data_IF_560356532607
#
_entry.id   IF_560356532607
#
_cell.length_a   1.000
_cell.length_b   1.000
_cell.length_c   1.000
_cell.angle_alpha   90.00
_cell.angle_beta   90.00
_cell.angle_gamma   90.00
#
_symmetry.space_group_name_H-M   'P 1'
#
loop_
_entity.id
_entity.type
_entity.pdbx_description
1 polymer ?
#
# COMPACT_ATOMS: atom_id res chain seq x y z
N UNK A 1 11.46 19.19 -12.82
CA UNK A 1 10.03 19.09 -11.99
C UNK A 1 11.13 18.61 -10.46
N UNK A 2 10.01 19.71 -8.82
CA UNK A 2 10.64 19.05 -8.42
C UNK A 2 10.11 17.37 -7.66
N UNK A 3 11.31 16.62 -7.09
CA UNK A 3 11.05 15.35 -6.88
C UNK A 3 10.10 15.38 -5.99
N UNK A 4 9.35 14.29 -5.94
CA UNK A 4 8.31 13.56 -4.70
C UNK A 4 9.31 13.30 -3.74
N UNK A 5 8.93 13.34 -2.48
CA UNK A 5 10.08 12.61 -1.32
C UNK A 5 9.43 11.92 -0.78
N UNK A 6 9.95 10.33 -0.97
CA UNK A 6 8.92 9.23 -0.63
C UNK A 6 10.09 8.51 0.68
N UNK A 7 9.30 7.73 1.90
CA UNK A 7 9.88 6.61 2.27
C UNK A 7 8.99 5.56 1.86
N UNK A 8 9.55 4.35 1.61
CA UNK A 8 9.07 3.11 1.03
C UNK A 8 8.93 2.06 1.79
N UNK A 9 7.71 1.50 2.92
CA UNK A 9 7.82 0.68 3.66
C UNK A 9 7.32 -0.32 2.71
N UNK A 10 8.10 -1.47 3.16
CA UNK A 10 7.66 -3.03 2.45
C UNK A 10 7.68 -3.97 3.25
N UNK A 11 7.51 -5.28 2.42
CA UNK A 11 7.78 -6.45 2.52
C UNK A 11 8.33 -7.53 2.09
N UNK A 12 9.56 -7.63 1.29
CA UNK A 12 9.22 -7.27 -0.20
C UNK A 12 9.37 -9.32 -0.18
N UNK A 13 8.52 -9.28 -1.22
CA UNK A 13 7.66 -9.98 -2.17
C UNK A 13 7.73 -9.64 -3.67
N UNK A 14 7.28 -10.42 -4.70
CA UNK A 14 7.72 -10.33 -6.26
C UNK A 14 7.16 -8.52 -6.76
N UNK A 15 5.97 -8.05 -6.41
CA UNK A 15 5.70 -6.92 -6.47
C UNK A 15 6.37 -5.72 -5.94
N UNK A 16 6.90 -5.90 -4.46
CA UNK A 16 7.65 -5.28 -3.79
C UNK A 16 8.95 -4.74 -4.49
N UNK A 17 9.48 -5.80 -4.89
CA UNK A 17 10.94 -5.75 -5.40
C UNK A 17 10.96 -5.23 -6.97
N UNK A 18 9.43 -4.78 -7.61
CA UNK A 18 9.55 -3.96 -9.10
C UNK A 18 8.78 -2.56 -8.42
N UNK A 19 8.17 -2.00 -7.04
CA UNK A 19 8.24 -1.16 -6.12
C UNK A 19 9.60 -0.50 -6.01
N UNK A 20 10.49 -1.64 -4.93
CA UNK A 20 11.36 -0.57 -4.99
C UNK A 20 12.53 -0.35 -6.17
N UNK A 21 12.62 -1.07 -7.63
CA UNK A 21 13.03 -0.74 -8.73
C UNK A 21 12.36 0.52 -9.38
N UNK A 22 11.28 0.75 -9.54
CA UNK A 22 10.92 1.75 -9.98
C UNK A 22 10.74 2.93 -9.25
N UNK A 23 10.07 2.52 -7.80
CA UNK A 23 10.83 4.02 -6.87
C UNK A 23 12.71 4.42 -7.38
N UNK A 24 13.04 3.86 -7.10
CA UNK A 24 14.70 3.75 -7.01
C UNK A 24 15.30 4.65 -8.48
N UNK A 25 14.81 4.31 -9.63
CA UNK A 25 14.95 4.92 -11.01
C UNK A 25 14.18 5.43 -11.32
N UNK A 26 13.11 6.02 -11.11
CA UNK A 26 12.10 6.89 -11.80
C UNK A 26 12.87 8.68 -11.20
N UNK A 27 12.96 9.37 -12.33
CA UNK A 27 13.07 11.07 -11.88
C UNK A 27 12.18 11.85 -11.56
N UNK A 28 10.91 11.27 -11.50
CA UNK A 28 10.14 12.11 -10.31
C UNK A 28 10.22 11.98 -8.87
N UNK A 29 10.50 10.78 -8.39
CA UNK A 29 10.57 10.43 -7.24
C UNK A 29 12.38 10.43 -6.40
N UNK A 30 12.11 11.19 -5.07
CA UNK A 30 13.08 10.92 -4.33
C UNK A 30 12.91 9.96 -3.18
N UNK A 31 13.68 8.84 -3.25
CA UNK A 31 13.94 7.46 -2.66
C UNK A 31 14.64 7.90 -1.48
N UNK A 32 14.03 8.36 0.27
CA UNK A 32 14.94 8.88 1.27
C UNK A 32 15.48 7.18 1.95
N UNK A 33 14.12 6.13 2.06
CA UNK A 33 14.98 5.33 2.58
C UNK A 33 13.83 4.21 2.34
N UNK A 34 14.14 2.88 2.64
CA UNK A 34 13.36 1.61 2.88
C UNK A 34 13.00 1.12 3.91
N UNK A 35 12.31 1.02 4.33
CA UNK A 35 11.70 0.29 5.60
C UNK A 35 11.19 -1.04 5.34
N UNK A 36 11.59 -1.83 5.88
CA UNK A 36 11.00 -3.51 6.32
C UNK A 36 10.50 -3.68 7.30
N UNK A 37 8.97 -4.37 7.08
CA UNK A 37 8.15 -4.80 7.91
C UNK A 37 8.26 -6.62 7.68
N UNK A 38 7.65 -7.15 8.47
CA UNK A 38 7.04 -8.50 8.45
C UNK A 38 5.72 -8.58 7.66
N UNK A 39 5.50 -9.88 6.75
CA UNK A 39 4.28 -9.81 6.42
C UNK A 39 4.21 -10.68 5.27
N UNK A 40 4.75 -10.72 3.56
CA UNK A 40 4.96 -11.79 3.02
C UNK A 40 5.41 -13.09 3.49
N UNK A 41 6.63 -12.49 3.94
CA UNK A 41 7.29 -13.44 4.79
C UNK A 41 7.99 -12.97 6.18
N UNK A 42 8.27 -13.97 7.14
CA UNK A 42 9.00 -13.15 8.09
C UNK A 42 10.07 -12.43 8.02
N UNK A 43 10.35 -11.31 9.26
CA UNK A 43 11.39 -10.02 8.67
C UNK A 43 12.97 -10.65 8.25
N UNK A 44 13.29 -11.57 8.93
CA UNK A 44 14.49 -11.84 8.50
C UNK A 44 14.32 -12.28 6.66
N UNK A 45 13.41 -12.83 6.57
CA UNK A 45 13.86 -12.94 4.61
C UNK A 45 12.87 -11.62 4.55
N UNK A 46 11.83 -11.23 4.51
CA UNK A 46 12.15 -9.63 3.54
C UNK A 46 13.19 -8.79 3.98
N UNK A 47 13.75 -8.82 5.03
CA UNK A 47 14.76 -8.23 5.02
C UNK A 47 15.90 -8.32 4.30
N UNK A 48 16.15 -9.88 3.83
CA UNK A 48 17.68 -10.02 3.22
C UNK A 48 16.68 -10.21 1.85
N UNK A 49 15.47 -10.67 1.59
CA UNK A 49 15.27 -9.82 0.50
C UNK A 49 15.17 -8.18 -0.47
N UNK A 50 15.19 -7.42 0.47
CA UNK A 50 15.08 -6.41 -0.12
C UNK A 50 16.79 -5.51 0.01
N UNK A 51 17.09 -6.62 0.33
CA UNK A 51 18.79 -5.95 0.97
C UNK A 51 19.14 -6.78 -1.20
N UNK A 52 18.93 -8.12 -1.31
CA UNK A 52 19.07 -8.39 -2.33
C UNK A 52 18.67 -7.57 -3.56
N UNK A 53 17.54 -7.03 -3.81
CA UNK A 53 17.33 -6.36 -4.63
C UNK A 53 17.95 -5.49 -4.63
N UNK A 54 18.50 -4.53 -3.30
CA UNK A 54 18.60 -3.17 -3.83
C UNK A 54 20.37 -3.27 -4.20
N UNK A 55 20.99 -4.58 -3.42
CA UNK A 55 21.79 -5.00 -4.19
C UNK A 55 22.41 -5.60 -5.87
N UNK A 56 21.00 -6.06 -6.07
CA UNK A 56 21.32 -6.56 -7.70
C UNK A 56 20.89 -5.42 -8.45
N UNK A 57 20.42 -4.44 -7.76
CA UNK A 57 20.46 -3.17 -8.91
C UNK A 57 20.84 -1.69 -8.75
N UNK A 58 21.69 -2.06 -7.87
CA UNK A 58 23.07 -0.49 -7.20
C UNK A 58 22.43 0.17 -6.69
N UNK A 59 21.26 0.27 -5.94
CA UNK A 59 20.23 1.08 -5.27
C UNK A 59 20.77 1.47 -3.79
N UNK A 60 21.61 2.42 -3.88
CA UNK A 60 22.20 3.32 -2.72
C UNK A 60 21.34 3.95 -1.98
N UNK A 61 20.18 3.57 -1.57
CA UNK A 61 19.35 3.93 -0.64
C UNK A 61 19.30 3.23 0.78
N UNK A 62 19.52 3.98 2.28
CA UNK A 62 19.54 3.17 3.29
C UNK A 62 18.17 1.78 3.43
N UNK A 63 18.34 0.73 3.70
CA UNK A 63 17.64 -0.33 4.51
C UNK A 63 17.33 -0.27 5.93
N UNK A 64 16.28 -0.39 6.69
CA UNK A 64 16.05 -0.23 7.89
C UNK A 64 14.79 -1.31 8.07
N UNK A 65 15.55 -2.17 9.27
CA UNK A 65 14.58 -3.36 9.55
C UNK A 65 13.30 -2.93 10.80
N UNK A 66 12.15 -3.01 10.65
CA UNK A 66 11.29 -3.10 10.84
C UNK A 66 10.49 -3.69 12.08
N UNK A 67 9.28 -3.97 12.31
CA UNK A 67 8.24 -4.48 12.90
C UNK A 67 8.47 -6.20 12.68
N UNK A 68 8.83 -7.16 13.07
CA UNK A 68 9.05 -8.36 13.42
C UNK A 68 7.73 -8.91 13.24
N UNK A 69 6.28 -8.70 13.68
CA UNK A 69 5.23 -9.13 13.91
C UNK A 69 4.24 -8.10 13.97
N UNK A 70 2.84 -8.30 13.88
CA UNK A 70 1.80 -7.20 13.56
C UNK A 70 1.89 -6.56 14.93
N UNK A 71 0.97 -5.86 15.19
CA UNK A 71 0.71 -4.81 16.65
C UNK A 71 0.08 -5.90 17.90
N UNK A 72 -1.00 -6.58 17.68
CA UNK A 72 -1.69 -7.34 18.39
C UNK A 72 -1.94 -8.47 18.17
N UNK A 73 -2.65 -8.97 17.00
CA UNK A 73 -2.55 -10.43 16.06
C UNK A 73 -1.53 -11.38 16.17
N UNK A 74 -1.86 -12.51 16.34
CA UNK A 74 -0.78 -13.48 15.54
C UNK A 74 -0.16 -13.27 14.22
N UNK A 75 1.07 -13.54 14.53
CA UNK A 75 1.46 -13.39 13.07
C UNK A 75 1.03 -14.08 11.62
N UNK A 76 0.66 -14.44 10.03
CA UNK A 76 0.47 -14.76 9.62
C UNK A 76 1.66 -14.71 8.51
N UNK A 77 1.53 -15.48 7.22
CA UNK A 77 2.85 -15.03 5.86
C UNK A 77 1.60 -15.58 4.95
N UNK A 78 2.27 -14.96 3.66
CA UNK A 78 1.83 -15.28 2.49
C UNK A 78 3.08 -16.47 1.39
N UNK A 79 3.58 -17.44 2.21
CA UNK A 79 4.07 -18.42 1.45
C UNK A 79 3.48 -19.18 0.23
N UNK A 80 2.33 -19.40 0.76
CA UNK A 80 1.97 -20.19 -0.52
C UNK A 80 1.67 -18.96 -2.18
N UNK A 81 2.00 -17.54 -1.82
CA UNK A 81 2.39 -16.77 -3.02
C UNK A 81 3.56 -16.86 -3.44
N UNK A 82 4.12 -16.22 -2.05
CA UNK A 82 5.75 -15.90 -2.32
C UNK A 82 6.71 -16.97 -2.39
N UNK A 83 6.46 -18.24 -2.18
CA UNK A 83 7.63 -19.10 -2.29
C UNK A 83 8.07 -19.16 -0.95
N UNK A 84 8.94 -20.33 -0.47
CA UNK A 84 9.92 -20.57 0.97
C UNK A 84 10.68 -19.32 1.26
N UNK A 85 11.22 -18.55 -0.26
CA UNK A 85 12.11 -17.07 1.03
C UNK A 85 11.54 -15.85 0.44
N UNK A 86 9.83 -16.06 0.27
CA UNK A 86 9.45 -14.78 0.03
C UNK A 86 9.59 -13.90 -1.29
N UNK A 87 10.85 -14.24 -2.20
CA UNK A 87 11.12 -13.97 -3.29
C UNK A 87 11.58 -15.20 -4.24
N UNK A 88 10.70 -16.34 -4.40
CA UNK A 88 11.36 -17.36 -5.02
C UNK A 88 11.19 -17.33 -6.54
N UNK A 89 12.32 -17.48 -7.35
CA UNK A 89 12.68 -17.17 -8.43
C UNK A 89 14.13 -17.24 -8.55
N UNK A 90 14.68 -15.62 -8.92
CA UNK A 90 15.88 -15.13 -8.70
C UNK A 90 17.19 -15.56 -7.49
N UNK A 91 18.33 -15.81 -8.05
CA UNK A 91 19.06 -16.34 -7.19
C UNK A 91 20.14 -14.85 -7.51
N UNK A 92 20.32 -14.58 -6.18
CA UNK A 92 21.19 -13.44 -5.91
C UNK A 92 22.78 -14.20 -5.51
N UNK A 93 23.29 -13.25 -6.01
CA UNK A 93 25.12 -13.55 -5.57
C UNK A 93 25.18 -12.95 -3.89
N UNK A 94 26.26 -13.78 -3.25
CA UNK A 94 26.44 -13.04 -1.68
C UNK A 94 26.54 -12.03 -1.66
N UNK A 95 25.37 -11.62 -0.37
CA UNK A 95 25.27 -10.41 0.14
C UNK A 95 25.90 -9.86 1.17
N UNK A 96 26.65 -8.89 0.15
CA UNK A 96 27.43 -7.82 0.89
C UNK A 96 27.23 -6.53 1.78
N UNK A 97 26.29 -6.21 1.35
CA UNK A 97 25.29 -4.92 2.11
C UNK A 97 24.67 -5.15 3.41
N UNK A 98 24.37 -4.45 4.13
CA UNK A 98 23.92 -4.81 5.47
C UNK A 98 22.07 -3.87 5.83
N UNK A 99 21.71 -3.98 6.68
CA UNK A 99 20.46 -2.89 7.27
C UNK A 99 20.94 -1.82 7.72
N UNK A 100 20.89 -1.10 8.19
CA UNK A 100 20.73 -0.11 8.87
C UNK A 100 20.59 -0.61 10.31
N UNK A 101 21.72 -0.17 11.24
CA UNK A 101 21.24 -0.33 12.89
C UNK A 101 20.19 0.38 13.40
N UNK A 102 19.69 1.47 12.93
CA UNK A 102 18.54 2.01 13.22
C UNK A 102 17.20 1.62 12.66
N UNK A 103 16.39 1.17 13.74
CA UNK A 103 15.49 0.45 13.72
C UNK A 103 14.14 1.30 12.80
N UNK A 104 13.43 0.55 11.90
CA UNK A 104 12.90 1.42 10.82
C UNK A 104 11.45 2.53 11.44
N UNK A 105 10.68 1.88 12.49
CA UNK A 105 10.02 2.81 13.03
C UNK A 105 11.15 4.36 13.61
N UNK A 106 12.00 3.96 14.15
CA UNK A 106 12.43 5.21 14.77
C UNK A 106 13.15 6.40 13.32
N UNK A 107 13.67 5.42 12.28
CA UNK A 107 14.00 6.18 11.49
C UNK A 107 12.88 6.86 10.46
N UNK A 108 11.77 6.74 10.29
CA UNK A 108 10.54 7.26 10.25
C UNK A 108 10.06 8.39 10.72
N UNK A 109 9.93 8.36 12.04
CA UNK A 109 9.87 9.41 13.14
C UNK A 109 10.47 10.46 13.21
N UNK A 110 12.07 9.98 13.21
CA UNK A 110 13.61 11.04 12.81
C UNK A 110 13.20 11.97 11.79
N UNK A 111 13.24 11.33 10.43
CA UNK A 111 12.90 11.77 9.07
C UNK A 111 11.79 12.79 9.00
N UNK A 112 10.78 12.30 9.56
CA UNK A 112 9.72 12.97 9.62
C UNK A 112 10.08 14.67 10.26
N UNK A 113 9.98 13.76 11.78
CA UNK A 113 10.11 15.29 12.30
C UNK A 113 11.41 16.03 11.59
N UNK A 114 12.03 15.78 11.27
CA UNK A 114 12.92 16.86 11.03
C UNK A 114 12.37 17.39 9.44
N UNK A 115 11.58 16.84 8.50
CA UNK A 115 11.04 17.52 7.53
C UNK A 115 9.75 18.78 7.35
N UNK A 116 10.01 19.10 6.22
CA UNK A 116 8.97 20.15 6.54
C UNK A 116 8.01 19.74 6.19
N UNK A 117 7.53 18.44 6.09
CA UNK A 117 5.78 18.36 6.11
C UNK A 117 5.91 17.94 4.49
N UNK A 118 7.12 17.77 3.85
CA UNK A 118 7.17 17.24 2.31
C UNK A 118 7.16 16.13 1.89
N UNK A 119 7.21 14.81 2.98
CA UNK A 119 7.16 13.53 2.55
C UNK A 119 6.23 12.73 2.43
N UNK A 120 6.07 11.94 1.56
CA UNK A 120 5.16 11.08 1.59
C UNK A 120 5.69 9.61 2.02
N UNK A 121 4.88 8.97 2.45
CA UNK A 121 4.61 7.60 2.90
C UNK A 121 4.10 7.05 2.00
N UNK A 122 4.69 5.54 1.85
CA UNK A 122 4.47 4.49 0.29
C UNK A 122 4.61 3.25 1.22
N UNK A 123 3.63 2.96 2.19
CA UNK A 123 3.34 1.62 2.30
C UNK A 123 3.10 0.35 1.46
N UNK A 124 3.69 -0.48 1.47
CA UNK A 124 2.99 -1.46 0.25
C UNK A 124 2.93 -3.10 1.20
N UNK A 125 2.92 -3.07 2.26
CA UNK A 125 3.05 -4.43 3.26
C UNK A 125 1.98 -3.84 3.83
N UNK A 126 2.05 -4.44 5.24
CA UNK A 126 1.55 -4.25 6.83
C UNK A 126 1.74 -3.36 7.06
N UNK A 127 0.76 -2.18 7.64
CA UNK A 127 0.77 -1.23 8.15
C UNK A 127 1.41 -0.87 9.90
N UNK A 128 2.01 -2.16 10.27
CA UNK A 128 2.85 -2.14 11.69
C UNK A 128 3.64 -1.06 11.62
N UNK A 129 4.78 -0.98 11.15
CA UNK A 129 5.38 0.21 10.73
C UNK A 129 5.31 1.43 11.31
N UNK A 130 4.12 1.56 10.68
CA UNK A 130 3.24 3.36 10.40
C UNK A 130 2.80 3.24 11.46
N UNK A 131 2.04 2.26 11.89
CA UNK A 131 0.68 2.49 13.16
C UNK A 131 1.61 2.95 14.43
N UNK A 132 3.02 2.13 14.34
CA UNK A 132 3.80 2.06 15.46
C UNK A 132 4.22 3.52 15.46
N UNK A 133 4.96 3.55 14.19
CA UNK A 133 5.83 5.38 14.50
C UNK A 133 4.60 6.13 15.19
N UNK A 134 3.25 6.48 14.37
CA UNK A 134 1.98 7.40 14.45
C UNK A 134 1.75 7.44 15.82
N UNK A 135 1.68 5.98 16.96
CA UNK A 135 1.50 6.30 18.07
C UNK A 135 2.63 6.68 19.34
N UNK A 136 3.67 6.11 18.66
CA UNK A 136 5.00 6.25 19.23
C UNK A 136 5.49 7.98 19.84
N UNK A 137 5.20 8.41 18.21
CA UNK A 137 5.03 9.95 18.14
C UNK A 137 4.08 10.43 17.42
N UNK A 138 3.08 10.59 18.17
CA UNK A 138 1.74 11.49 17.12
C UNK A 138 2.04 12.22 16.71
N UNK A 139 3.74 13.65 17.05
CA UNK A 139 3.68 14.70 16.08
C UNK A 139 3.91 14.48 14.72
N UNK A 140 4.48 13.53 14.43
CA UNK A 140 4.41 13.14 12.77
C UNK A 140 3.27 13.23 11.76
N UNK A 141 1.97 13.08 12.64
CA UNK A 141 1.41 13.25 11.86
C UNK A 141 0.45 14.46 10.81
N UNK A 142 1.16 15.46 11.47
CA UNK A 142 0.65 16.86 10.65
C UNK A 142 2.51 17.08 9.37
N UNK A 143 3.30 16.23 9.85
CA UNK A 143 4.81 16.32 9.17
C UNK A 143 4.60 15.56 8.17
N UNK A 144 3.32 14.35 8.04
CA UNK A 144 3.26 13.34 6.58
C UNK A 144 1.87 14.24 5.84
N UNK A 145 2.79 14.20 4.58
CA UNK A 145 2.61 14.80 2.98
C UNK A 145 0.87 14.50 3.05
N UNK A 146 1.10 12.65 2.66
CA UNK A 146 -0.17 11.83 1.97
C UNK A 146 0.79 10.83 2.38
N UNK A 147 -0.15 9.84 2.50
CA UNK A 147 0.26 8.09 2.66
C UNK A 147 -0.32 7.57 1.61
N UNK A 148 0.43 6.87 0.93
CA UNK A 148 -0.18 6.29 -0.88
C UNK A 148 -0.26 4.48 -0.48
N UNK A 149 -1.14 3.83 0.04
CA UNK A 149 -0.85 2.61 0.37
C UNK A 149 -1.39 1.55 -0.69
N UNK A 150 -0.56 0.26 -0.74
CA UNK A 150 -1.02 -0.57 -1.65
C UNK A 150 -2.06 -1.82 -0.16
N UNK A 151 -3.46 -1.56 -0.29
CA UNK A 151 -4.22 -2.86 0.70
C UNK A 151 -5.36 -2.46 0.45
N UNK A 152 -6.26 -3.47 0.82
CA UNK A 152 -7.76 -3.42 1.12
C UNK A 152 -8.22 -3.53 -0.13
N UNK A 153 -9.35 -3.85 0.02
CA UNK A 153 -10.64 -4.00 -1.00
C UNK A 153 -11.83 -3.61 -0.86
N UNK A 154 -12.77 -2.73 -1.60
CA UNK A 154 -13.88 -2.48 -1.40
C UNK A 154 -14.79 -3.63 -1.91
N UNK A 155 -14.85 -4.57 -2.38
CA UNK A 155 -15.30 -5.14 -3.18
C UNK A 155 -14.88 -6.80 -2.20
N UNK A 156 -13.75 -7.52 -2.99
CA UNK A 156 -13.59 -8.76 -2.51
C UNK A 156 -12.02 -9.03 -2.28
N UNK A 157 -11.86 -9.52 -1.18
CA UNK A 157 -10.33 -9.56 -0.60
C UNK A 157 -9.86 -10.95 -0.94
N UNK A 158 -8.31 -11.07 -1.46
CA UNK A 158 -7.26 -11.92 -1.66
C UNK A 158 -6.97 -13.37 -1.11
N UNK A 159 -6.99 -12.86 0.81
CA UNK A 159 -6.26 -13.79 1.70
C UNK A 159 -7.89 -14.37 2.30
N UNK A 160 -8.92 -13.71 2.45
CA UNK A 160 -9.71 -14.13 2.60
C UNK A 160 -11.20 -13.47 1.57
N UNK A 161 -12.43 -14.07 1.30
CA UNK A 161 -13.77 -13.63 0.88
C UNK A 161 -13.60 -12.07 1.21
N UNK A 162 -13.43 -11.52 1.96
CA UNK A 162 -13.76 -9.92 2.84
C UNK A 162 -12.56 -9.28 2.79
N UNK A 163 -11.25 -9.48 3.23
CA UNK A 163 -9.70 -9.09 3.10
C UNK A 163 -9.02 -9.13 2.43
N UNK A 164 -8.51 -8.28 1.89
CA UNK A 164 -6.91 -8.25 1.42
C UNK A 164 -6.02 -8.49 2.30
N UNK A 165 -4.54 -8.92 1.99
CA UNK A 165 -3.73 -9.41 2.36
C UNK A 165 -3.00 -8.28 3.87
N UNK A 166 -2.64 -7.45 3.31
CA UNK A 166 -2.10 -6.34 3.96
C UNK A 166 -2.12 -5.73 4.98
N UNK A 167 -3.77 -5.58 4.66
CA UNK A 167 -4.96 -5.19 5.91
C UNK A 167 -5.00 -6.07 6.77
N UNK A 168 -5.55 -7.33 6.13
CA UNK A 168 -5.68 -8.58 6.90
C UNK A 168 -4.25 -8.98 8.28
N UNK A 169 -3.05 -8.66 8.01
CA UNK A 169 -1.70 -9.08 8.25
C UNK A 169 -1.84 -8.60 9.50
N UNK A 170 -2.10 -7.00 9.57
CA UNK A 170 -2.23 -6.11 10.83
C UNK A 170 -3.40 -5.17 10.81
N UNK A 171 -5.09 -5.73 11.15
CA UNK A 171 -5.76 -4.63 11.16
C UNK A 171 -6.15 -3.63 11.93
N UNK A 172 -5.18 -4.18 13.43
CA UNK A 172 -5.53 -2.91 14.47
C UNK A 172 -4.43 -2.30 13.92
N UNK A 173 -3.36 -2.13 13.46
CA UNK A 173 -2.40 -0.85 12.32
C UNK A 173 -3.09 -0.45 11.28
N UNK A 174 -3.92 -0.80 10.59
CA UNK A 174 -4.65 -0.78 9.62
C UNK A 174 -5.38 0.45 10.27
N UNK A 175 -6.29 -0.03 10.99
CA UNK A 175 -7.11 1.25 11.78
C UNK A 175 -6.33 2.07 12.23
N UNK A 176 -5.32 2.46 12.86
CA UNK A 176 -4.39 3.62 13.34
C UNK A 176 -4.61 4.17 11.88
N UNK A 177 -3.86 4.10 11.07
CA UNK A 177 -3.30 4.37 9.86
C UNK A 177 -4.74 5.42 9.25
N UNK A 178 -5.96 4.63 8.87
CA UNK A 178 -7.19 4.96 8.37
C UNK A 178 -7.90 6.37 9.24
N UNK A 179 -7.84 6.16 10.98
CA UNK A 179 -8.07 6.68 11.62
C UNK A 179 -7.33 8.35 11.93
N UNK A 180 -6.46 7.95 11.64
CA UNK A 180 -4.95 9.07 11.67
C UNK A 180 -5.23 10.47 11.09
N UNK A 181 -6.46 10.82 10.31
CA UNK A 181 -6.70 12.19 9.80
C UNK A 181 -5.50 12.56 8.38
N UNK A 182 -3.88 11.96 8.26
CA UNK A 182 -3.53 11.93 7.28
C UNK A 182 -4.13 12.01 6.09
N UNK A 183 -4.17 12.65 5.21
CA UNK A 183 -4.23 12.96 3.53
C UNK A 183 -3.90 10.97 3.26
N UNK A 184 -4.90 10.15 2.65
CA UNK A 184 -4.89 8.78 2.66
C UNK A 184 -5.34 8.24 0.71
N UNK A 185 -4.20 7.87 0.51
CA UNK A 185 -4.34 7.29 -1.09
C UNK A 185 -4.56 5.80 -1.17
N UNK A 186 -5.75 5.02 -1.48
CA UNK A 186 -5.73 3.60 -1.04
C UNK A 186 -5.83 3.38 -2.76
N UNK A 187 -4.72 2.03 -2.63
CA UNK A 187 -4.49 1.25 -4.04
C UNK A 187 -5.25 0.16 -3.71
N UNK A 188 -6.21 0.07 -3.58
CA UNK A 188 -6.99 -1.50 -3.56
C UNK A 188 -6.87 -2.72 -4.51
N UNK A 189 -7.09 -4.06 -4.30
CA UNK A 189 -7.44 -4.72 -5.08
C UNK A 189 -8.29 -4.39 -6.92
N UNK A 190 -8.72 -3.86 -6.50
CA UNK A 190 -10.00 -3.35 -7.70
C UNK A 190 -8.80 -2.55 -8.63
N UNK A 191 -8.24 -1.97 -7.81
CA UNK A 191 -6.82 -0.85 -9.27
C UNK A 191 -6.00 -2.20 -9.70
N UNK A 192 -5.82 -3.13 -9.23
CA UNK A 192 -4.40 -3.98 -9.51
C UNK A 192 -5.18 -5.29 -10.05
N UNK A 193 -6.33 -6.04 -9.97
CA UNK A 193 -6.56 -7.29 -10.62
C UNK A 193 -6.77 -6.89 -12.15
N UNK A 194 -7.21 -5.61 -12.58
CA UNK A 194 -6.89 -5.46 -14.18
C UNK A 194 -5.06 -5.62 -14.45
N UNK A 195 -4.34 -5.26 -13.79
CA UNK A 195 -3.08 -5.13 -14.27
C UNK A 195 -2.12 -6.47 -14.31
N UNK A 196 -2.83 -7.40 -14.45
CA UNK A 196 -2.32 -8.77 -14.89
C UNK A 196 -1.21 -8.76 -15.83
N UNK A 197 0.21 -8.85 -15.89
CA UNK A 197 0.66 -9.35 -16.74
C UNK A 197 0.42 -10.40 -17.61
N UNK A 198 0.52 -10.68 -18.73
CA UNK A 198 0.00 -11.11 -19.83
C UNK A 198 1.45 -11.91 -20.69
N UNK A 199 1.59 -13.11 -19.85
CA UNK A 199 2.58 -14.05 -20.90
C UNK A 199 2.33 -14.27 -22.48
N UNK A 200 3.55 -13.85 -22.83
CA UNK A 200 3.57 -13.31 -24.17
C UNK A 200 3.82 -11.86 -24.90
N UNK A 201 4.82 -11.53 -24.90
CA UNK A 201 5.61 -10.47 -25.88
C UNK A 201 6.84 -10.56 -25.91
N UNK A 202 7.81 -11.24 -26.54
CA UNK A 202 8.83 -11.14 -27.25
C UNK A 202 9.76 -9.59 -27.41
N UNK A 203 10.36 -9.39 -26.32
CA UNK A 203 11.10 -8.38 -26.73
C UNK A 203 11.86 -7.71 -27.90
N UNK A 204 11.77 -9.09 -28.96
CA UNK A 204 12.63 -8.67 -29.91
C UNK A 204 12.04 -8.13 -31.31
N UNK A 205 10.97 -8.15 -30.94
CA UNK A 205 10.13 -7.16 -32.38
C UNK A 205 9.51 -5.91 -31.96
N UNK A 206 10.61 -4.99 -32.80
CA UNK A 206 11.00 -3.66 -32.56
C UNK A 206 10.42 -3.07 -34.00
N UNK A 207 8.62 -3.37 -33.78
CA UNK A 207 7.58 -2.69 -34.10
C UNK A 207 6.15 -2.46 -33.27
N UNK A 208 6.45 -1.80 -32.81
CA UNK A 208 5.62 -0.56 -31.86
C UNK A 208 3.95 -0.79 -32.52
N UNK A 209 3.33 -1.55 -31.80
CA UNK A 209 1.55 -1.16 -32.20
C UNK A 209 0.97 -0.95 -30.74
N UNK A 210 0.51 0.41 -30.57
CA UNK A 210 -0.04 1.24 -29.44
C UNK A 210 -1.32 0.36 -28.87
N UNK A 211 -1.41 0.10 -27.60
CA UNK A 211 -1.98 -0.24 -27.13
C UNK A 211 -4.14 0.40 -27.38
N UNK A 212 -4.76 -0.19 -28.07
CA UNK A 212 -5.82 0.64 -28.08
C UNK A 212 -6.04 1.30 -26.59
N UNK A 213 -6.54 2.73 -26.78
CA UNK A 213 -6.94 3.53 -25.49
C UNK A 213 -8.54 3.03 -25.07
N UNK A 214 -9.19 2.46 -25.25
CA UNK A 214 -10.78 1.94 -25.11
C UNK A 214 -10.94 1.18 -23.53
N UNK A 215 -9.91 0.88 -23.07
CA UNK A 215 -10.37 0.35 -21.40
C UNK A 215 -10.18 1.19 -20.58
N UNK A 216 -9.87 2.44 -20.79
CA UNK A 216 -9.66 3.93 -19.30
C UNK A 216 -11.01 4.27 -19.52
N UNK A 217 -11.61 4.56 -21.00
CA UNK A 217 -12.78 5.37 -21.34
C UNK A 217 -14.05 4.92 -20.76
N UNK A 218 -14.31 3.41 -20.94
CA UNK A 218 -15.41 2.81 -20.27
C UNK A 218 -15.81 2.77 -18.77
N UNK A 219 -14.77 3.45 -18.19
CA UNK A 219 -15.17 3.49 -16.46
C UNK A 219 -15.83 5.08 -16.12
N UNK A 220 -15.11 5.85 -16.96
CA UNK A 220 -15.63 7.19 -17.15
C UNK A 220 -17.27 7.58 -17.17
N UNK A 221 -17.20 6.89 -18.56
CA UNK A 221 -18.88 6.68 -18.47
C UNK A 221 -19.90 5.96 -18.18
N UNK A 222 -19.60 5.05 -17.60
CA UNK A 222 -20.59 4.15 -16.07
C UNK A 222 -20.50 4.90 -14.96
N UNK A 223 -19.87 5.61 -14.45
CA UNK A 223 -19.92 6.20 -12.88
C UNK A 223 -21.10 7.72 -13.64
N UNK A 224 -20.96 8.31 -14.68
CA UNK A 224 -21.34 9.74 -15.24
C UNK A 224 -23.14 9.38 -15.48
N UNK A 225 -23.34 7.77 -15.77
CA UNK A 225 -24.63 7.49 -15.91
C UNK A 225 -25.35 7.07 -14.42
N UNK A 226 -24.54 6.42 -13.52
CA UNK A 226 -25.53 5.89 -12.64
C UNK A 226 -25.62 6.87 -11.33
N UNK A 227 -24.79 8.18 -11.43
CA UNK A 227 -24.93 9.13 -10.54
C UNK A 227 -26.39 10.53 -10.64
N UNK A 228 -27.24 9.89 -11.65
CA UNK A 228 -28.44 10.64 -11.70
C UNK A 228 -29.92 9.78 -11.50
N UNK A 229 -30.15 8.62 -11.09
CA UNK A 229 -31.15 7.39 -10.96
C UNK A 229 -30.98 6.73 -9.96
N UNK A 230 -31.24 7.79 -8.60
CA UNK A 230 -32.05 7.07 -7.49
C UNK A 230 -32.37 7.05 -6.40
N UNK A 231 -32.72 8.93 -6.39
CA UNK A 231 -32.94 9.27 -4.96
C UNK A 231 -34.58 9.97 -4.84
N UNK A 232 -35.82 9.51 -5.20
CA UNK A 232 -36.76 10.07 -5.34
C UNK A 232 -37.70 9.25 -4.08
N UNK A 233 -37.97 10.33 -3.11
CA UNK A 233 -38.73 9.80 -1.53
C UNK A 233 -40.38 9.48 -2.38
N UNK A 234 -40.32 8.42 -1.79
CA UNK A 234 -41.99 7.89 -1.72
C UNK A 234 -43.11 8.64 -0.95
N UNK A 235 -43.81 9.89 -1.09
CA UNK A 235 -44.77 10.64 -0.79
C UNK A 235 -46.00 10.54 -1.61
N UNK A 236 -46.87 10.14 -1.22
CA UNK A 236 -48.52 9.74 -1.30
C UNK A 236 -49.29 10.57 -0.93
N UNK A 237 -49.75 11.64 -1.14
CA UNK A 237 -50.70 12.39 -0.28
C UNK A 237 -52.02 11.98 -0.54
N UNK A 238 -53.00 12.29 0.41
CA UNK A 238 -54.42 11.00 0.71
C UNK A 238 -54.76 10.32 1.85
N UNK A 239 -55.02 10.80 2.54
CA UNK A 239 -55.98 10.19 3.49
C UNK A 239 -56.74 10.79 4.97
N UNK A 240 -57.36 12.07 4.53
CA UNK A 240 -58.14 12.46 5.81
C UNK A 240 -59.49 11.44 6.04
N UNK A 241 -59.43 11.15 7.01
CA UNK A 241 -60.45 12.03 8.10
C UNK A 241 -60.46 11.08 9.55
N UNK A 242 -60.57 11.50 10.69
CA UNK A 242 -61.41 10.81 11.79
C UNK A 242 -60.35 9.79 12.80
N UNK A 243 -60.56 10.02 13.92
CA UNK A 243 -60.78 10.86 15.07
C UNK A 243 -60.35 11.39 16.65
N UNK A 244 -60.93 12.22 17.36
CA UNK A 244 -60.79 12.50 18.36
C UNK A 244 -59.73 12.18 19.45
N UNK A 245 -58.93 13.26 20.01
CA UNK A 245 -58.83 13.82 21.82
C UNK A 245 -58.56 12.56 22.78
N UNK A 246 -57.18 12.60 23.00
CA UNK A 246 -57.73 12.99 24.66
C UNK A 246 -56.11 13.54 25.01
N UNK A 247 -55.86 15.02 25.49
CA UNK A 247 -54.92 15.38 26.03
C UNK A 247 -54.94 15.40 27.59
N UNK A 248 -53.65 14.77 28.15
CA UNK A 248 -53.53 15.02 29.54
C UNK A 248 -51.72 14.33 29.31
#
# INVERSE_FOLDING_TARGET
MEKRKIILDCDPGHDDAIAIMMAAKHPAIDLLGITIVAGNQTLDKTLINGLNVCQKLEINVPVYAGMPQPIMRQQIVADNIHGETGLDGPVFEPLTRQAESTHAVKYIIDTLMASDGDITLVPVGPLSNIAVAMRMQPAILPKIREIVLMGGAYGTGNFTPSAEFNIFADPEAARVVFTSGVPLVMMGLESHQPDRLHPGRDCSDGKGRRPRRRAVQRHHELHSQNAVRKLRPCWRPGARRHLHRLSD
#
